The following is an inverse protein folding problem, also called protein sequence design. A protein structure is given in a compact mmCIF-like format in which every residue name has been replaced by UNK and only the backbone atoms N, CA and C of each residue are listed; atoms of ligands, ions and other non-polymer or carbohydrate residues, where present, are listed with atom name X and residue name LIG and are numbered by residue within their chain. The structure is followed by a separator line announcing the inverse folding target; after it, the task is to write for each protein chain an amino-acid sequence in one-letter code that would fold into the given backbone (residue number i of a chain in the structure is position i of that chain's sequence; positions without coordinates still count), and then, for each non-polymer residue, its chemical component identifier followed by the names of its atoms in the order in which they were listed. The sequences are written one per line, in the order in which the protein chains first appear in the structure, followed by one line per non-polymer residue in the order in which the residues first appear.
data_IF_460848213677
#
_entry.id   IF_460848213677
#
_cell.length_a   1.000
_cell.length_b   1.000
_cell.length_c   1.000
_cell.angle_alpha   90.00
_cell.angle_beta   90.00
_cell.angle_gamma   90.00
#
_symmetry.space_group_name_H-M   'P 1'
#
loop_
_entity.id
_entity.type
_entity.pdbx_description
1 polymer ?
#
# COMPACT_ATOMS: atom_id res chain seq x y z
N UNK A 1 -34.22 59.23 -2.97
CA UNK A 1 -34.83 58.77 -3.77
C UNK A 1 -34.21 57.62 -4.75
N UNK A 2 -34.20 56.70 -5.13
CA UNK A 2 -33.61 55.68 -6.76
C UNK A 2 -32.40 55.61 -7.26
N UNK A 3 -31.54 54.82 -7.04
CA UNK A 3 -30.75 54.38 -8.64
C UNK A 3 -29.72 54.37 -8.20
N UNK A 4 -28.66 53.28 -8.01
CA UNK A 4 -27.42 52.58 -8.71
C UNK A 4 -27.44 51.39 -8.47
N UNK A 5 -28.40 51.31 -9.39
CA UNK A 5 -28.63 49.62 -10.08
C UNK A 5 -27.59 49.54 -11.23
N UNK A 6 -26.29 49.34 -10.59
CA UNK A 6 -25.28 48.78 -11.93
C UNK A 6 -24.86 47.32 -11.33
N UNK A 7 -25.43 45.90 -11.50
CA UNK A 7 -25.44 45.01 -12.93
C UNK A 7 -24.09 44.99 -12.74
N UNK A 8 -23.64 43.64 -12.32
CA UNK A 8 -23.71 42.46 -13.02
C UNK A 8 -22.75 42.50 -14.15
N UNK A 9 -21.50 42.71 -13.84
CA UNK A 9 -20.24 42.31 -14.38
C UNK A 9 -19.73 41.16 -14.06
N UNK A 10 -19.35 39.76 -14.55
CA UNK A 10 -19.45 38.89 -13.71
C UNK A 10 -18.15 38.47 -13.10
N UNK A 11 -17.79 38.33 -12.59
CA UNK A 11 -17.01 36.63 -11.80
C UNK A 11 -17.96 36.25 -11.29
N UNK A 12 -18.90 34.70 -11.21
CA UNK A 12 -19.17 34.54 -10.31
C UNK A 12 -17.88 33.31 -9.90
N UNK A 13 -18.24 32.69 -8.73
CA UNK A 13 -17.57 31.06 -8.46
C UNK A 13 -16.01 31.20 -8.81
N UNK A 14 -15.24 31.83 -8.13
CA UNK A 14 -14.27 30.28 -7.35
C UNK A 14 -14.22 30.52 -6.27
N UNK A 15 -15.32 30.12 -5.46
CA UNK A 15 -15.41 28.61 -4.42
C UNK A 15 -14.43 27.96 -4.95
N UNK A 16 -12.82 27.68 -5.10
CA UNK A 16 -11.72 27.00 -5.69
C UNK A 16 -11.28 26.46 -4.27
N UNK A 17 -12.35 26.15 -3.03
CA UNK A 17 -11.20 25.29 -2.00
C UNK A 17 -11.63 24.16 -2.74
N UNK A 18 -10.69 23.51 -3.72
CA UNK A 18 -10.52 22.55 -4.10
C UNK A 18 -9.00 21.77 -3.09
N UNK A 19 -9.61 21.64 -1.72
CA UNK A 19 -8.18 21.45 -0.61
C UNK A 19 -9.25 20.25 0.12
N UNK A 20 -9.49 19.01 -0.72
CA UNK A 20 -9.96 17.83 0.17
C UNK A 20 -10.38 16.35 -1.58
N UNK A 21 -9.04 15.87 -1.46
CA UNK A 21 -9.24 14.46 -2.40
C UNK A 21 -7.75 14.38 -1.62
N UNK A 22 -7.07 14.50 -0.80
CA UNK A 22 -6.01 13.75 -0.25
C UNK A 22 -6.48 12.49 0.80
N UNK A 23 -8.44 12.94 0.97
CA UNK A 23 -8.42 11.75 2.28
C UNK A 23 -8.88 10.89 1.92
N UNK A 24 -9.41 10.52 0.45
CA UNK A 24 -10.37 9.41 0.11
C UNK A 24 -8.94 7.88 -0.45
N UNK A 25 -7.96 8.81 -0.93
CA UNK A 25 -7.08 7.57 -1.66
C UNK A 25 -6.14 7.14 -0.74
N UNK A 26 -6.20 7.40 0.63
CA UNK A 26 -5.02 7.16 1.61
C UNK A 26 -5.94 5.58 2.03
N UNK A 27 -6.83 5.58 2.45
CA UNK A 27 -7.99 5.32 2.87
C UNK A 27 -7.96 3.44 1.96
N UNK A 28 -8.07 3.62 0.74
CA UNK A 28 -7.45 2.60 -0.14
C UNK A 28 -6.48 1.60 -0.06
N UNK A 29 -5.08 2.20 -0.18
CA UNK A 29 -4.27 2.24 -0.37
C UNK A 29 -3.49 1.43 1.21
N UNK A 30 -3.98 1.93 2.29
CA UNK A 30 -3.85 1.05 3.38
C UNK A 30 -4.71 -0.24 3.28
N UNK A 31 -5.70 -0.21 3.15
CA UNK A 31 -6.66 -1.51 2.99
C UNK A 31 -5.76 -2.15 1.98
N UNK A 32 -5.12 -1.86 0.84
CA UNK A 32 -4.50 -2.60 -0.07
C UNK A 32 -3.33 -3.07 0.44
N UNK A 33 -2.74 -2.67 0.98
CA UNK A 33 -1.65 -2.75 2.06
C UNK A 33 -1.82 -3.94 3.54
N UNK A 34 -2.78 -3.93 3.70
CA UNK A 34 -3.74 -5.02 5.09
C UNK A 34 -3.81 -6.38 3.74
N UNK A 35 -4.24 -6.34 2.84
CA UNK A 35 -5.01 -7.24 2.06
C UNK A 35 -3.30 -8.20 1.24
N UNK A 36 -2.47 -7.39 1.30
CA UNK A 36 -1.01 -7.78 0.58
C UNK A 36 -0.50 -8.88 1.65
N UNK A 37 -0.32 -7.88 2.91
CA UNK A 37 0.17 -8.79 4.49
C UNK A 37 -0.54 -10.13 4.71
N UNK A 38 -2.09 -10.24 4.76
CA UNK A 38 -2.65 -11.10 4.53
C UNK A 38 -2.63 -12.27 3.88
N UNK A 39 -2.13 -12.42 2.55
CA UNK A 39 -1.72 -12.92 1.48
C UNK A 39 -0.77 -13.62 1.63
N UNK A 40 0.37 -12.44 2.31
CA UNK A 40 1.90 -13.07 2.73
C UNK A 40 2.04 -13.84 3.83
N UNK A 41 1.24 -13.44 5.04
CA UNK A 41 1.43 -14.42 6.09
C UNK A 41 0.52 -16.09 6.05
N UNK A 42 -0.45 -15.73 5.00
CA UNK A 42 -1.09 -17.00 3.96
C UNK A 42 -0.27 -18.14 3.45
N UNK A 43 0.52 -17.42 2.42
CA UNK A 43 1.77 -18.22 1.80
C UNK A 43 2.90 -18.62 2.93
N UNK A 44 3.55 -17.84 3.74
CA UNK A 44 4.29 -18.04 5.09
C UNK A 44 3.96 -19.77 5.81
N UNK A 45 2.60 -19.94 5.64
CA UNK A 45 1.94 -20.89 5.90
C UNK A 45 1.88 -21.69 5.26
N UNK A 46 1.20 -21.65 4.09
CA UNK A 46 1.26 -22.61 3.26
C UNK A 46 2.56 -23.30 2.68
N UNK A 47 3.64 -22.68 2.33
CA UNK A 47 5.02 -23.16 2.09
C UNK A 47 5.73 -23.27 3.06
N UNK A 48 6.11 -24.28 4.04
CA UNK A 48 6.99 -24.13 4.90
C UNK A 48 8.14 -24.28 4.63
N UNK A 49 8.20 -25.32 3.45
CA UNK A 49 9.48 -25.70 3.39
C UNK A 49 10.69 -24.95 2.29
N UNK A 50 9.89 -23.86 1.86
CA UNK A 50 10.73 -23.01 0.92
C UNK A 50 12.21 -22.41 2.24
N UNK A 51 12.79 -22.01 1.02
CA UNK A 51 14.20 -21.31 1.85
C UNK A 51 14.03 -20.47 3.19
N UNK A 52 14.45 -20.52 4.24
CA UNK A 52 14.08 -20.01 5.53
C UNK A 52 14.52 -18.50 5.30
N UNK A 53 15.49 -18.19 4.50
CA UNK A 53 15.91 -16.61 4.29
C UNK A 53 14.56 -16.10 3.25
N UNK A 54 14.62 -16.79 2.58
CA UNK A 54 13.11 -16.21 1.74
C UNK A 54 11.67 -15.92 2.61
N UNK A 55 11.41 -16.91 3.51
CA UNK A 55 10.56 -17.02 4.57
C UNK A 55 10.62 -15.55 5.94
N UNK A 56 11.64 -15.54 6.08
CA UNK A 56 12.47 -14.93 6.72
C UNK A 56 12.08 -13.31 5.90
N UNK A 57 12.53 -13.21 4.67
CA UNK A 57 12.87 -11.73 3.81
C UNK A 57 11.29 -11.42 4.30
N UNK A 58 10.39 -12.35 3.53
CA UNK A 58 8.69 -11.96 3.24
C UNK A 58 8.06 -11.87 4.47
N UNK A 59 8.33 -12.61 6.10
CA UNK A 59 8.16 -11.48 7.26
C UNK A 59 8.52 -10.61 7.48
N UNK A 60 10.14 -9.98 7.21
CA UNK A 60 10.26 -9.03 7.50
C UNK A 60 9.49 -7.65 6.21
N UNK A 61 8.93 -8.09 5.47
CA UNK A 61 8.28 -7.24 4.39
C UNK A 61 7.01 -7.02 5.08
N UNK A 62 6.30 -7.76 5.50
CA UNK A 62 5.18 -8.15 6.55
C UNK A 62 5.34 -7.21 7.52
N UNK A 63 6.35 -7.26 8.45
CA UNK A 63 6.35 -6.65 9.68
C UNK A 63 7.14 -4.83 9.20
N UNK A 64 7.50 -4.75 8.02
CA UNK A 64 7.32 -3.18 7.64
C UNK A 64 5.94 -2.72 7.68
N UNK A 65 5.29 -3.31 6.49
CA UNK A 65 3.79 -3.52 6.38
C UNK A 65 3.30 -2.87 7.75
N UNK A 66 3.24 -3.41 9.09
CA UNK A 66 2.95 -3.59 10.22
C UNK A 66 3.66 -2.52 10.99
N UNK A 67 4.43 -1.68 10.20
CA UNK A 67 4.85 -0.35 11.64
C UNK A 67 4.52 0.91 10.27
N UNK A 68 4.45 0.51 9.11
CA UNK A 68 3.47 1.40 8.14
C UNK A 68 1.93 1.45 8.40
N UNK A 69 1.18 0.66 8.69
CA UNK A 69 -0.47 0.38 9.80
C UNK A 69 -0.22 1.17 10.78
N UNK A 70 0.72 1.29 11.66
CA UNK A 70 0.62 2.12 13.25
C UNK A 70 1.13 3.26 13.08
N UNK A 71 1.93 3.78 12.11
CA UNK A 71 2.35 5.34 11.56
C UNK A 71 1.72 6.16 10.92
N UNK A 72 1.04 7.03 12.20
CA UNK A 72 -0.16 8.56 11.44
C UNK A 72 0.22 8.76 10.44
N UNK A 73 1.24 8.95 9.98
CA UNK A 73 1.80 10.08 8.99
C UNK A 73 2.48 9.30 8.28
N UNK A 74 2.44 8.40 6.95
CA UNK A 74 2.97 8.10 6.10
C UNK A 74 2.63 8.36 4.43
N UNK A 75 3.19 8.33 3.71
CA UNK A 75 3.65 8.90 2.64
C UNK A 75 2.59 7.85 1.64
N UNK A 76 2.04 7.90 0.64
CA UNK A 76 0.84 7.68 -0.39
C UNK A 76 2.02 6.63 -0.70
N UNK A 77 3.80 6.91 -1.41
CA UNK A 77 4.39 6.63 -1.87
C UNK A 77 4.92 5.56 -1.05
N UNK A 78 5.55 5.69 0.12
CA UNK A 78 6.14 4.59 0.97
C UNK A 78 5.02 3.40 1.28
N UNK A 79 3.68 3.69 1.33
CA UNK A 79 2.61 2.72 1.32
C UNK A 79 2.81 2.09 0.38
N UNK A 80 2.98 2.44 -1.32
CA UNK A 80 3.00 1.47 -2.77
C UNK A 80 3.90 0.87 -2.69
N UNK A 81 5.30 1.47 -2.19
CA UNK A 81 6.55 0.77 -2.50
C UNK A 81 6.59 -0.44 -1.00
N UNK A 82 5.88 -0.52 -0.31
CA UNK A 82 5.92 -1.61 0.36
C UNK A 82 4.93 -2.21 -0.04
N UNK A 83 3.35 -2.37 -0.24
CA UNK A 83 3.23 -3.37 -1.25
C UNK A 83 3.75 -3.70 -2.04
N UNK A 84 4.34 -3.24 -3.31
CA UNK A 84 5.31 -3.82 -4.28
C UNK A 84 6.69 -4.89 -3.76
N UNK A 85 7.28 -4.39 -2.57
CA UNK A 85 7.99 -4.43 -1.74
C UNK A 85 7.16 -6.76 -1.42
N UNK A 86 6.40 -6.75 -0.53
CA UNK A 86 5.32 -7.45 -0.42
C UNK A 86 5.32 -8.15 -1.38
N UNK A 87 4.64 -7.69 -2.73
CA UNK A 87 4.24 -8.92 -3.86
C UNK A 87 5.49 -9.39 -4.38
N UNK A 88 6.59 -8.51 -4.29
CA UNK A 88 7.60 -8.58 -4.81
C UNK A 88 8.07 -10.30 -4.17
N UNK A 89 8.47 -10.16 -3.08
CA UNK A 89 8.66 -11.24 -1.88
C UNK A 89 7.73 -12.74 -2.07
N UNK A 90 6.92 -12.23 -2.26
CA UNK A 90 5.90 -13.05 -2.07
C UNK A 90 6.19 -14.06 -3.70
N UNK A 91 6.23 -13.72 -4.92
CA UNK A 91 6.33 -13.88 -5.91
C UNK A 91 7.59 -14.47 -6.34
N UNK A 92 8.52 -14.58 -5.92
CA UNK A 92 10.10 -14.99 -5.47
C UNK A 92 10.01 -15.93 -4.22
N UNK A 93 9.10 -16.02 -3.79
CA UNK A 93 8.93 -17.24 -2.91
C UNK A 93 8.43 -18.53 -3.37
N UNK A 94 7.08 -17.61 -4.40
CA UNK A 94 6.39 -19.00 -5.02
C UNK A 94 7.29 -19.53 -6.06
N UNK A 95 8.38 -18.81 -7.29
CA UNK A 95 9.13 -19.33 -7.93
C UNK A 95 10.62 -20.28 -7.65
N UNK A 96 10.74 -19.90 -6.15
CA UNK A 96 11.84 -20.01 -5.77
C UNK A 96 11.69 -21.50 -5.57
N UNK A 97 12.17 -22.94 -6.40
CA UNK A 97 12.15 -24.22 -5.41
C UNK A 97 12.00 -24.75 -4.05
N UNK A 98 11.43 -25.83 -3.74
CA UNK A 98 11.43 -25.79 -2.90
C UNK A 98 12.83 -26.57 -2.27
N UNK A 99 13.46 -26.21 -1.01
CA UNK A 99 14.82 -26.83 -0.43
C UNK A 99 14.70 -28.33 0.01
N UNK A 100 13.35 -29.12 -0.53
CA UNK A 100 13.14 -30.63 -0.27
C UNK A 100 13.70 -30.98 -1.52
N UNK A 101 14.26 -30.01 -3.03
CA UNK A 101 14.62 -30.60 -4.50
C UNK A 101 15.90 -30.81 -4.54
N UNK A 102 16.94 -30.59 -3.08
CA UNK A 102 18.51 -30.19 -3.32
C UNK A 102 19.11 -31.87 -3.52
N UNK A 103 19.18 -32.39 -4.59
CA UNK A 103 19.72 -33.61 -4.90
C UNK A 103 20.63 -33.92 -3.89
N UNK A 104 20.90 -35.09 -2.96
CA UNK A 104 21.92 -35.08 -2.24
C UNK A 104 23.09 -35.49 -2.75
N UNK A 105 24.46 -35.26 -3.19
CA UNK A 105 25.67 -35.19 -3.71
C UNK A 105 26.10 -36.20 -3.02
#
# INVERSE_FOLDING_TARGET
MKKFLTILGGVGLMATTATSVVACNKNSALNDLKNEMKKAEQLLKEQPNKPQELRAALALAVAMGQVILETKNVSDEVIEKTITTIKLAMEVLKITPDESVTPQT
#
